data_IF_242940177554
#
_entry.id   IF_242940177554
#
_cell.length_a   1.000
_cell.length_b   1.000
_cell.length_c   1.000
_cell.angle_alpha   90.00
_cell.angle_beta   90.00
_cell.angle_gamma   90.00
#
_symmetry.space_group_name_H-M   'P 1'
#
loop_
_entity.id
_entity.type
_entity.pdbx_description
1 polymer ?
#
# COMPACT_ATOMS: atom_id res chain seq x y z
N UNK A 1 -0.37 -31.08 -13.09
CA UNK A 1 1.05 -30.31 -12.58
C UNK A 1 0.42 -29.35 -12.25
N UNK A 2 0.59 -28.82 -11.15
CA UNK A 2 -0.19 -27.73 -10.12
C UNK A 2 1.05 -26.74 -10.29
N UNK A 3 0.61 -25.70 -11.06
CA UNK A 3 1.86 -24.21 -11.02
C UNK A 3 1.54 -24.04 -9.37
N UNK A 4 2.86 -24.19 -8.98
CA UNK A 4 3.38 -23.59 -7.76
C UNK A 4 2.83 -21.83 -8.13
N UNK A 5 1.90 -21.72 -6.89
CA UNK A 5 1.20 -20.06 -7.30
C UNK A 5 1.83 -19.26 -6.39
N UNK A 6 2.65 -19.63 -5.03
CA UNK A 6 3.58 -18.88 -4.31
C UNK A 6 4.73 -18.26 -4.72
N UNK A 7 5.38 -18.34 -5.97
CA UNK A 7 6.07 -18.27 -6.44
C UNK A 7 6.36 -16.44 -6.64
N UNK A 8 7.43 -16.05 -6.16
CA UNK A 8 7.51 -14.09 -6.87
C UNK A 8 6.71 -14.25 -8.01
N UNK A 9 6.48 -12.94 -8.06
CA UNK A 9 5.78 -12.36 -9.48
C UNK A 9 7.76 -11.25 -10.51
N UNK A 10 7.82 -11.82 -11.06
CA UNK A 10 8.82 -10.96 -11.66
C UNK A 10 8.07 -9.40 -12.39
N UNK A 11 8.95 -8.41 -12.29
CA UNK A 11 8.63 -7.51 -13.07
C UNK A 11 8.60 -7.32 -14.64
N UNK A 12 7.46 -6.94 -15.17
CA UNK A 12 7.25 -7.25 -16.79
C UNK A 12 7.02 -6.44 -17.20
N UNK A 13 6.47 -5.17 -16.72
CA UNK A 13 6.12 -3.92 -17.40
C UNK A 13 6.72 -2.89 -17.16
N UNK A 14 7.03 -2.04 -18.67
CA UNK A 14 7.50 -0.84 -19.04
C UNK A 14 6.75 0.15 -18.26
N UNK A 15 5.47 0.35 -18.72
CA UNK A 15 4.81 1.23 -19.16
C UNK A 15 3.17 1.42 -18.31
N UNK A 16 2.59 2.67 -18.32
CA UNK A 16 1.89 2.41 -17.06
C UNK A 16 0.67 1.60 -18.01
N UNK A 17 0.34 2.23 -19.39
CA UNK A 17 -0.06 1.78 -20.17
C UNK A 17 -0.61 0.04 -20.55
N UNK A 18 0.97 -0.63 -20.58
CA UNK A 18 1.28 -1.75 -20.13
C UNK A 18 0.37 -2.47 -19.71
N UNK A 19 0.62 -2.08 -17.96
CA UNK A 19 -0.03 -2.44 -16.86
C UNK A 19 -1.55 -2.47 -17.00
N UNK A 20 -2.06 -1.40 -17.51
CA UNK A 20 -3.25 -1.22 -17.43
C UNK A 20 -3.99 -2.05 -18.80
N UNK A 21 -3.36 -2.48 -19.54
CA UNK A 21 -3.39 -3.37 -20.34
C UNK A 21 -4.06 -4.91 -20.15
N UNK A 22 -3.17 -5.19 -19.16
CA UNK A 22 -2.87 -6.60 -18.99
C UNK A 22 -3.77 -6.74 -17.64
N UNK A 23 -4.32 -5.70 -16.91
CA UNK A 23 -5.17 -5.47 -15.72
C UNK A 23 -6.51 -5.95 -16.35
N UNK A 24 -6.68 -5.26 -17.82
CA UNK A 24 -8.47 -5.51 -18.46
C UNK A 24 -8.46 -6.41 -18.99
N UNK A 25 -7.04 -7.25 -19.59
CA UNK A 25 -7.10 -8.92 -20.16
C UNK A 25 -6.81 -9.87 -19.23
N UNK A 26 -6.68 -9.83 -18.15
CA UNK A 26 -7.25 -10.31 -16.33
C UNK A 26 -8.02 -10.49 -16.43
N UNK A 27 -9.10 -9.65 -16.61
CA UNK A 27 -10.73 -9.33 -16.14
C UNK A 27 -10.89 -8.92 -15.56
N UNK A 28 -10.04 -7.69 -14.65
CA UNK A 28 -9.80 -6.89 -13.77
C UNK A 28 -10.78 -5.72 -14.05
N UNK A 29 -11.66 -5.52 -14.02
CA UNK A 29 -13.16 -4.45 -14.47
C UNK A 29 -13.14 -3.79 -13.27
N UNK A 30 -13.03 -4.14 -12.18
CA UNK A 30 -12.85 -3.05 -10.78
C UNK A 30 -12.19 -3.63 -10.07
N UNK A 31 -11.54 -2.50 -9.21
CA UNK A 31 -11.19 -2.65 -7.48
C UNK A 31 -11.42 -1.99 -7.03
N UNK A 32 -11.53 -2.87 -5.48
CA UNK A 32 -11.74 -1.53 -4.40
C UNK A 32 -10.55 -1.24 -3.72
N UNK A 33 -10.24 0.34 -3.43
CA UNK A 33 -8.78 0.35 -2.83
C UNK A 33 -8.70 0.54 -1.38
N UNK A 34 -7.67 0.14 -0.68
CA UNK A 34 -7.99 0.30 1.13
C UNK A 34 -6.69 0.97 1.30
N UNK A 35 -6.32 2.62 1.83
CA UNK A 35 -5.05 3.10 1.87
C UNK A 35 -5.01 3.17 3.36
N UNK A 36 -3.44 2.93 3.73
CA UNK A 36 -3.06 2.88 4.88
C UNK A 36 -1.85 3.92 4.73
N UNK A 37 -1.55 4.73 6.20
CA UNK A 37 -0.95 5.96 6.37
C UNK A 37 0.00 5.05 7.79
N UNK A 38 1.28 5.42 7.73
CA UNK A 38 1.80 5.18 8.60
C UNK A 38 2.12 6.16 9.60
N UNK A 39 1.51 6.47 10.72
CA UNK A 39 2.40 7.90 11.84
C UNK A 39 2.90 7.23 13.05
N UNK A 40 4.39 6.43 12.68
CA UNK A 40 5.04 6.34 13.46
C UNK A 40 5.91 7.41 13.78
N UNK A 41 6.60 7.38 14.65
CA UNK A 41 7.58 7.84 15.34
C UNK A 41 9.10 8.40 14.59
N UNK A 42 9.51 7.30 13.49
CA UNK A 42 10.89 7.09 12.42
C UNK A 42 10.42 8.48 11.84
N UNK A 43 9.11 8.72 11.33
CA UNK A 43 9.03 10.10 10.45
C UNK A 43 9.61 11.08 10.51
N UNK A 44 10.00 11.54 11.41
CA UNK A 44 10.55 12.34 12.30
C UNK A 44 12.24 13.01 11.91
N UNK A 45 12.62 11.43 11.52
CA UNK A 45 14.23 11.90 11.35
C UNK A 45 14.40 10.91 10.00
N UNK A 46 13.98 9.96 9.54
CA UNK A 46 13.71 9.33 8.05
C UNK A 46 13.66 10.06 6.76
N UNK A 47 13.70 11.72 7.02
CA UNK A 47 13.62 12.47 6.11
C UNK A 47 14.93 13.09 6.01
N UNK A 48 15.60 12.52 6.63
CA UNK A 48 16.91 13.51 6.56
C UNK A 48 17.56 13.71 5.34
N UNK A 49 17.81 12.75 4.20
CA UNK A 49 18.83 13.04 3.02
C UNK A 49 17.43 12.50 2.29
N UNK A 50 16.53 12.43 1.88
CA UNK A 50 15.29 12.72 1.32
C UNK A 50 14.53 14.17 1.12
N UNK A 51 14.38 14.23 2.54
CA UNK A 51 13.20 15.46 2.37
C UNK A 51 14.13 16.55 4.05
N UNK A 52 15.30 17.06 3.32
CA UNK A 52 15.72 17.80 3.36
C UNK A 52 15.74 18.31 5.03
N UNK A 53 16.29 17.14 5.99
CA UNK A 53 15.90 16.89 7.21
C UNK A 53 14.76 17.85 7.90
N UNK A 54 13.54 17.55 7.14
CA UNK A 54 12.43 17.88 7.60
C UNK A 54 11.38 15.99 8.19
N UNK A 55 10.24 16.30 8.93
CA UNK A 55 9.35 14.78 8.89
C UNK A 55 9.15 14.96 8.12
N UNK A 56 8.76 13.47 7.44
CA UNK A 56 7.92 13.41 6.31
C UNK A 56 6.50 13.81 6.39
N UNK A 57 5.86 13.76 7.51
CA UNK A 57 4.74 14.34 7.40
C UNK A 57 4.22 15.79 7.79
N UNK A 58 5.49 16.74 7.49
CA UNK A 58 5.53 17.98 7.35
C UNK A 58 4.66 18.37 6.23
N UNK A 59 3.24 19.16 6.75
CA UNK A 59 2.52 19.30 5.63
C UNK A 59 2.36 21.08 5.21
N UNK A 60 3.41 21.72 5.49
CA UNK A 60 3.76 23.20 5.11
C UNK A 60 4.41 23.28 3.68
N UNK A 61 4.94 22.00 3.07
CA UNK A 61 5.42 22.12 2.01
C UNK A 61 4.89 20.11 1.07
N UNK A 62 4.67 20.21 -0.09
CA UNK A 62 4.22 18.51 -0.94
C UNK A 62 4.94 17.60 0.26
N UNK A 63 4.54 16.70 0.67
CA UNK A 63 5.04 15.57 1.58
C UNK A 63 4.88 14.31 0.73
N UNK A 64 6.17 13.53 0.82
CA UNK A 64 5.86 12.25 0.10
C UNK A 64 4.93 11.32 0.38
N UNK A 65 4.43 11.53 1.43
CA UNK A 65 2.82 10.52 1.53
C UNK A 65 1.91 11.65 1.24
N UNK A 66 1.39 12.88 0.60
CA UNK A 66 0.74 13.32 -0.16
C UNK A 66 1.17 13.22 -1.56
N UNK A 67 2.30 13.05 -1.77
CA UNK A 67 2.63 13.30 -3.22
C UNK A 67 1.75 11.56 -3.70
N UNK A 68 2.49 10.49 -2.90
CA UNK A 68 2.23 9.16 -3.16
C UNK A 68 0.42 9.26 -3.28
N UNK A 69 -0.15 9.94 -2.40
CA UNK A 69 -1.95 9.87 -2.32
C UNK A 69 -2.32 10.94 -3.55
N UNK A 70 -1.91 11.84 -4.37
CA UNK A 70 -2.19 12.25 -5.55
C UNK A 70 -1.37 11.50 -6.88
N UNK A 71 -0.34 11.02 -7.17
CA UNK A 71 0.42 10.02 -8.15
C UNK A 71 -1.07 8.83 -7.96
N UNK A 72 -1.27 8.17 -6.69
CA UNK A 72 -2.09 7.25 -6.70
C UNK A 72 -3.44 7.34 -7.20
N UNK A 73 -4.46 8.56 -6.81
CA UNK A 73 -5.03 9.43 -7.41
C UNK A 73 -5.40 8.96 -8.86
N UNK A 74 -4.28 10.00 -9.05
CA UNK A 74 -4.25 9.97 -10.98
C UNK A 74 -4.04 8.65 -11.84
N UNK A 75 -3.37 7.97 -11.00
CA UNK A 75 -3.68 6.63 -11.60
C UNK A 75 -4.54 5.04 -11.58
N UNK A 76 -4.98 5.20 -10.39
CA UNK A 76 -5.78 3.97 -9.31
C UNK A 76 -7.68 4.30 -9.66
N UNK A 77 -7.72 5.78 -9.32
CA UNK A 77 -8.78 6.05 -9.60
C UNK A 77 -9.62 5.57 -10.49
N UNK A 78 -8.84 5.47 -12.10
CA UNK A 78 -10.29 5.02 -13.19
C UNK A 78 -10.58 3.55 -12.86
N UNK A 79 -9.67 2.81 -11.69
CA UNK A 79 -9.92 1.22 -11.55
C UNK A 79 -10.65 1.25 -10.59
N UNK A 80 -11.24 2.05 -9.93
CA UNK A 80 -11.56 2.17 -8.27
C UNK A 80 -13.63 2.31 -8.50
N UNK A 81 -14.35 1.01 -8.22
CA UNK A 81 -15.66 1.13 -8.49
C UNK A 81 -16.61 1.81 -8.38
N UNK A 82 -16.60 2.36 -6.72
CA UNK A 82 -17.15 2.97 -6.30
C UNK A 82 -16.98 4.17 -5.54
N UNK A 83 -15.31 4.82 -5.83
CA UNK A 83 -14.85 5.71 -5.26
C UNK A 83 -14.51 6.01 -3.86
N UNK A 84 -14.79 4.78 -3.35
CA UNK A 84 -14.83 5.12 -1.74
C UNK A 84 -13.66 3.79 -1.23
N UNK A 85 -12.70 4.71 -0.87
CA UNK A 85 -11.54 4.69 -0.60
C UNK A 85 -11.51 4.48 1.34
N UNK A 86 -11.63 3.65 1.95
CA UNK A 86 -11.59 3.44 3.38
C UNK A 86 -10.08 3.76 4.04
N UNK A 87 -9.51 4.94 4.57
CA UNK A 87 -8.58 5.09 4.51
C UNK A 87 -8.05 5.19 6.28
N UNK A 88 -7.25 4.74 6.62
CA UNK A 88 -6.51 4.53 7.80
C UNK A 88 -5.48 5.04 8.50
N UNK A 89 -4.95 5.47 9.56
CA UNK A 89 -3.80 5.25 10.43
C UNK A 89 -3.30 4.45 11.08
N UNK A 90 -2.13 4.02 11.31
CA UNK A 90 -1.47 3.27 12.47
C UNK A 90 -0.33 3.53 12.79
N UNK A 91 0.37 3.73 13.91
CA UNK A 91 1.42 3.55 14.59
C UNK A 91 1.84 4.78 15.48
N UNK A 92 0.67 5.42 15.24
CA UNK A 92 0.60 6.87 16.30
C UNK A 92 0.43 6.42 17.86
N UNK A 93 0.11 7.32 18.73
CA UNK A 93 0.24 7.48 20.13
C UNK A 93 -0.60 6.32 20.54
N UNK A 94 -2.03 6.58 19.81
CA UNK A 94 -2.84 5.90 20.20
C UNK A 94 -2.95 4.53 19.97
N UNK A 95 -3.09 4.54 18.98
CA UNK A 95 -3.28 3.10 18.33
C UNK A 95 -1.59 1.72 18.45
N UNK A 96 -0.60 2.47 18.64
CA UNK A 96 0.70 1.70 18.61
C UNK A 96 0.28 0.99 17.99
N UNK A 97 0.85 -0.78 18.13
CA UNK A 97 0.56 -1.76 17.05
C UNK A 97 -0.39 -2.68 17.01
N UNK A 98 -1.40 -2.08 17.56
CA UNK A 98 -2.67 -2.99 18.12
C UNK A 98 -3.67 -2.81 17.25
N UNK A 99 -4.04 -1.59 16.85
CA UNK A 99 -5.06 -1.04 15.94
C UNK A 99 -4.76 -0.18 14.90
N UNK A 100 -5.36 0.43 14.22
CA UNK A 100 -5.66 1.47 13.21
C UNK A 100 -6.89 2.51 14.01
N UNK A 101 -6.95 3.53 13.35
CA UNK A 101 -7.47 4.83 12.81
C UNK A 101 -8.30 4.81 12.10
N UNK A 102 -9.50 5.20 11.88
CA UNK A 102 -10.34 5.35 10.67
C UNK A 102 -10.15 7.04 10.24
N UNK A 103 -9.95 7.53 8.81
CA UNK A 103 -9.59 9.22 9.10
C UNK A 103 -11.18 9.83 8.87
N UNK A 104 -11.92 9.36 8.73
CA UNK A 104 -12.95 9.77 9.47
C UNK A 104 -13.88 8.90 10.16
N UNK A 105 -14.74 9.06 11.50
CA UNK A 105 -15.29 8.02 12.40
C UNK A 105 -16.18 7.39 11.71
N UNK A 106 -17.28 8.29 11.18
CA UNK A 106 -18.54 7.90 10.08
C UNK A 106 -18.55 7.49 8.98
N UNK A 107 -17.97 8.28 8.00
CA UNK A 107 -18.13 7.77 6.69
C UNK A 107 -16.81 7.18 6.21
N UNK A 108 -16.40 6.94 5.13
CA UNK A 108 -15.56 6.43 4.13
C UNK A 108 -15.75 7.47 3.24
N UNK A 109 -14.01 8.10 2.99
CA UNK A 109 -13.63 9.04 2.10
C UNK A 109 -13.80 8.81 0.41
N UNK A 110 -14.74 9.44 -0.23
CA UNK A 110 -14.88 9.05 -1.55
C UNK A 110 -13.58 10.19 -2.19
N UNK A 111 -13.14 8.75 -3.26
CA UNK A 111 -11.68 9.54 -4.07
C UNK A 111 -10.42 10.07 -3.18
N UNK A 112 -9.26 10.18 -3.72
CA UNK A 112 -8.51 10.18 -3.49
C UNK A 112 -8.16 11.89 -3.33
N UNK A 113 -9.02 12.90 -3.73
CA UNK A 113 -9.16 14.58 -3.42
C UNK A 113 -9.54 14.36 -1.77
N UNK A 114 -10.65 13.79 -1.66
CA UNK A 114 -10.86 14.02 0.13
C UNK A 114 -9.98 12.89 1.08
N UNK A 115 -9.08 12.17 0.53
CA UNK A 115 -8.14 11.26 1.55
C UNK A 115 -7.20 12.18 1.30
N UNK A 116 -7.11 13.49 0.49
CA UNK A 116 -5.76 14.11 0.68
C UNK A 116 -6.10 15.70 1.71
N UNK A 117 -7.10 15.81 1.16
CA UNK A 117 -7.66 17.06 1.88
C UNK A 117 -7.66 16.61 3.72
N UNK A 118 -8.10 15.46 3.59
CA UNK A 118 -8.19 14.83 5.61
C UNK A 118 -7.31 14.17 5.97
N UNK A 119 -6.15 13.66 5.25
CA UNK A 119 -4.80 13.88 5.47
C UNK A 119 -4.27 15.79 6.03
N UNK A 120 -3.92 16.58 5.11
CA UNK A 120 -3.99 17.34 5.94
C UNK A 120 -4.62 17.86 6.98
N UNK A 121 -5.66 17.97 7.19
CA UNK A 121 -6.62 18.48 8.64
C UNK A 121 -6.28 17.30 9.87
N UNK A 122 -5.87 16.25 9.70
CA UNK A 122 -5.38 15.60 10.52
C UNK A 122 -4.01 15.58 11.14
N UNK A 123 -3.68 15.15 9.98
CA UNK A 123 -1.64 14.60 10.57
C UNK A 123 -0.98 15.56 11.45
N UNK A 124 -1.32 17.09 11.22
CA UNK A 124 -0.82 18.05 12.47
C UNK A 124 -0.78 17.87 13.84
N UNK A 125 -2.58 17.34 13.85
CA UNK A 125 -2.90 16.56 15.45
C UNK A 125 -2.47 15.23 16.35
N UNK A 126 -1.82 14.67 15.14
CA UNK A 126 -1.65 13.56 15.38
C UNK A 126 -0.38 12.81 16.08
N UNK A 127 -0.22 12.75 17.09
CA UNK A 127 1.01 12.58 18.08
C UNK A 127 1.67 11.05 17.48
N UNK A 128 2.97 11.40 16.79
CA UNK A 128 3.35 9.77 16.40
C UNK A 128 4.21 9.09 17.26
N UNK A 129 4.39 7.92 17.19
CA UNK A 129 4.49 6.84 18.17
C UNK A 129 5.47 5.73 17.50
N UNK A 130 5.21 4.25 17.84
CA UNK A 130 5.46 3.11 18.15
C UNK A 130 4.86 2.27 17.98
N UNK A 131 5.03 1.07 18.27
CA UNK A 131 6.25 0.33 17.20
C UNK A 131 5.93 0.40 16.01
N UNK A 132 5.93 -0.24 15.02
CA UNK A 132 5.83 -0.48 13.65
C UNK A 132 5.53 -1.62 13.13
N UNK A 133 3.94 -1.42 12.90
CA UNK A 133 3.05 -3.16 12.32
C UNK A 133 2.32 -2.52 11.61
N UNK A 134 2.12 -3.31 10.79
CA UNK A 134 1.26 -3.53 9.29
C UNK A 134 0.02 -4.42 9.81
N UNK A 135 0.65 -5.28 10.78
CA UNK A 135 -0.58 -6.41 10.75
C UNK A 135 -2.17 -5.62 11.34
N UNK A 136 -1.75 -4.81 12.04
CA UNK A 136 -3.36 -4.57 12.83
C UNK A 136 -4.45 -3.97 11.20
N UNK A 137 -3.60 -3.14 10.26
CA UNK A 137 -3.80 -2.81 8.90
C UNK A 137 -4.25 -3.78 8.63
N UNK A 138 -3.36 -5.15 7.95
CA UNK A 138 -3.72 -6.15 6.68
C UNK A 138 -4.99 -6.80 7.73
N UNK A 139 -5.27 -7.07 9.01
CA UNK A 139 -6.64 -7.44 9.48
C UNK A 139 -8.00 -6.97 9.50
N UNK A 140 -7.41 -5.08 9.87
CA UNK A 140 -8.65 -4.60 8.84
C UNK A 140 -9.11 -4.97 7.36
N UNK A 141 -8.20 -4.68 6.59
CA UNK A 141 -8.07 -4.84 5.46
C UNK A 141 -9.12 -6.34 5.06
N UNK A 142 -8.58 -7.63 5.70
CA UNK A 142 -9.17 -9.01 5.32
C UNK A 142 -10.51 -8.16 5.73
N UNK A 143 -10.70 -8.00 6.89
CA UNK A 143 -12.31 -7.50 7.69
C UNK A 143 -13.31 -6.57 6.41
N UNK A 144 -12.60 -6.19 5.59
CA UNK A 144 -13.17 -5.35 4.34
C UNK A 144 -13.70 -6.37 3.51
N UNK A 145 -12.66 -6.65 3.30
CA UNK A 145 -13.03 -7.90 1.97
C UNK A 145 -13.77 -8.98 2.15
N UNK A 146 -13.95 -9.72 3.38
CA UNK A 146 -14.93 -10.47 4.01
C UNK A 146 -16.26 -10.10 3.57
N UNK A 147 -16.63 -8.71 4.70
CA UNK A 147 -17.79 -7.60 4.28
C UNK A 147 -18.33 -7.59 2.94
N UNK A 148 -17.54 -7.12 2.39
CA UNK A 148 -17.62 -7.16 0.86
C UNK A 148 -17.73 -8.04 -0.56
N UNK A 149 -17.01 -8.99 -0.31
CA UNK A 149 -16.72 -9.81 -0.74
C UNK A 149 -16.86 -9.23 -2.07
N UNK A 150 -15.80 -8.49 -2.09
CA UNK A 150 -15.44 -8.19 -3.59
C UNK A 150 -13.35 -8.10 -3.72
N UNK A 151 -12.79 -7.95 -4.44
CA UNK A 151 -11.23 -7.88 -4.72
C UNK A 151 -10.84 -6.75 -4.61
N UNK A 152 -9.76 -6.39 -3.10
CA UNK A 152 -9.53 -5.43 -2.56
C UNK A 152 -7.81 -5.35 -2.85
N UNK A 153 -7.52 -4.17 -3.13
CA UNK A 153 -5.96 -3.31 -3.12
C UNK A 153 -5.57 -2.98 -1.92
N UNK A 154 -4.89 -3.24 -0.82
CA UNK A 154 -4.16 -2.59 0.46
C UNK A 154 -2.89 -1.78 -0.42
N UNK A 155 -3.41 -0.39 -0.11
CA UNK A 155 -1.76 0.45 -0.34
C UNK A 155 -1.59 0.85 1.01
N UNK A 156 -0.04 0.53 1.56
CA UNK A 156 0.54 1.32 2.49
C UNK A 156 1.40 1.64 2.29
N UNK A 157 1.60 3.05 3.27
CA UNK A 157 2.56 4.34 2.81
C UNK A 157 3.45 3.99 3.91
N UNK A 158 4.60 3.75 4.36
CA UNK A 158 5.96 3.58 5.30
C UNK A 158 6.50 4.22 5.13
N UNK A 159 7.39 4.83 5.87
CA UNK A 159 8.92 4.88 6.14
C UNK A 159 9.70 4.19 6.11
N UNK A 160 9.52 2.79 6.81
CA UNK A 160 10.53 2.05 6.77
C UNK A 160 10.31 0.57 7.46
N UNK A 161 10.95 -0.06 8.61
CA UNK A 161 11.05 -1.20 9.11
C UNK A 161 10.04 -1.53 10.48
N UNK A 162 9.61 -2.76 10.56
CA UNK A 162 8.58 -2.64 11.11
C UNK A 162 9.69 -3.45 12.56
N UNK A 163 8.32 -3.62 13.64
CA UNK A 163 9.48 -3.52 14.78
C UNK A 163 9.38 -5.33 15.20
N UNK A 164 8.42 -5.96 14.34
CA UNK A 164 8.59 -7.74 14.50
C UNK A 164 8.08 -7.95 13.00
N UNK A 165 9.06 -8.70 12.50
CA UNK A 165 8.74 -9.04 11.25
C UNK A 165 7.98 -10.21 10.96
N UNK A 166 7.96 -11.12 12.06
CA UNK A 166 7.47 -12.67 12.16
C UNK A 166 5.62 -12.08 12.32
N UNK A 167 5.43 -11.06 13.10
CA UNK A 167 3.70 -11.02 13.65
C UNK A 167 3.51 -10.44 12.19
N UNK A 168 4.07 -9.65 11.01
CA UNK A 168 4.36 -9.02 9.52
C UNK A 168 3.87 -10.17 8.61
N UNK A 169 4.95 -11.00 8.71
CA UNK A 169 4.76 -12.01 7.79
C UNK A 169 3.36 -12.85 8.25
N UNK A 170 3.19 -13.11 9.42
CA UNK A 170 1.78 -14.37 9.76
C UNK A 170 0.87 -13.37 9.09
N UNK A 171 0.64 -12.15 8.99
CA UNK A 171 -0.62 -11.23 8.58
C UNK A 171 -0.51 -11.37 7.15
N UNK A 172 0.92 -11.34 6.53
CA UNK A 172 0.40 -10.96 5.04
C UNK A 172 0.54 -12.49 4.42
N UNK A 173 0.81 -13.49 5.25
CA UNK A 173 0.68 -14.72 4.60
C UNK A 173 -1.13 -15.01 5.27
N UNK A 174 -1.72 -14.86 6.04
CA UNK A 174 -3.14 -14.72 6.51
C UNK A 174 -3.79 -13.95 5.60
N UNK A 175 -3.59 -12.89 4.66
CA UNK A 175 -3.74 -11.86 3.81
C UNK A 175 -4.17 -12.79 2.33
N UNK A 176 -2.97 -13.86 1.88
CA UNK A 176 -3.35 -14.52 0.83
C UNK A 176 -4.21 -15.55 0.56
N UNK A 177 -5.10 -15.41 1.96
CA UNK A 177 -6.08 -16.58 1.92
C UNK A 177 -7.65 -16.20 1.28
N UNK A 178 -7.24 -14.71 0.86
CA UNK A 178 -8.59 -13.92 0.29
C UNK A 178 -8.28 -13.13 -0.50
N UNK A 179 -9.06 -12.20 -1.20
CA UNK A 179 -9.04 -11.50 -2.76
C UNK A 179 -8.40 -10.14 -2.11
N UNK A 180 -7.29 -10.43 -1.84
CA UNK A 180 -6.55 -8.80 -1.17
C UNK A 180 -5.02 -9.25 -1.67
N UNK A 181 -4.47 -8.01 -2.52
CA UNK A 181 -3.96 -7.57 -3.31
C UNK A 181 -2.75 -6.44 -1.90
N UNK A 182 -1.66 -6.09 -1.78
CA UNK A 182 -0.71 -5.92 -0.92
C UNK A 182 0.02 -5.17 -1.38
N UNK A 183 0.01 -3.73 -1.74
CA UNK A 183 1.14 -2.59 -2.08
C UNK A 183 1.77 -1.91 -1.18
N UNK A 184 3.50 -2.28 -0.71
CA UNK A 184 3.48 -1.57 0.28
C UNK A 184 4.90 -0.22 -0.55
N UNK A 185 4.44 1.07 0.33
CA UNK A 185 5.57 2.16 -0.39
C UNK A 185 6.25 2.38 -0.01
N UNK A 186 7.46 2.56 0.29
CA UNK A 186 8.56 3.28 1.62
C UNK A 186 8.81 4.52 0.73
N UNK A 187 8.56 5.56 1.80
CA UNK A 187 8.72 6.67 1.64
C UNK A 187 10.39 7.08 2.34
N UNK A 188 10.47 7.91 1.97
CA UNK A 188 11.41 9.01 3.01
C UNK A 188 13.37 7.51 2.87
N UNK A 189 14.28 8.14 3.89
CA UNK A 189 15.35 7.13 3.96
C UNK A 189 15.81 5.41 3.90
N UNK A 190 14.21 5.11 4.84
CA UNK A 190 14.34 3.97 5.01
C UNK A 190 14.92 3.85 6.76
N UNK A 191 15.96 2.50 6.61
CA UNK A 191 16.35 0.93 5.47
C UNK A 191 14.80 0.54 5.14
N UNK A 192 15.00 -0.93 3.97
CA UNK A 192 13.79 -0.96 3.84
C UNK A 192 14.06 -2.77 3.64
N UNK A 193 15.22 -3.18 4.15
CA UNK A 193 15.87 -4.67 3.74
C UNK A 193 14.33 -5.41 4.00
N UNK A 194 13.64 -4.96 5.16
CA UNK A 194 11.87 -6.22 5.64
C UNK A 194 11.46 -6.08 4.58
N UNK A 195 11.08 -5.06 4.15
CA UNK A 195 9.96 -4.81 2.95
C UNK A 195 10.44 -5.31 1.40
N UNK A 196 11.67 -5.60 1.64
CA UNK A 196 12.21 -6.40 0.11
C UNK A 196 12.26 -8.01 0.63
N UNK A 197 12.28 -8.33 1.74
CA UNK A 197 12.39 -9.73 2.14
C UNK A 197 10.60 -10.08 2.08
N UNK A 198 9.75 -9.27 2.35
CA UNK A 198 8.54 -9.46 2.17
C UNK A 198 7.82 -9.65 0.89
N UNK A 199 8.19 -8.71 -0.46
CA UNK A 199 8.28 -9.31 -1.49
C UNK A 199 8.38 -10.34 -1.89
N UNK A 200 9.36 -10.84 -1.60
CA UNK A 200 9.95 -12.37 -2.40
C UNK A 200 10.36 -13.55 -1.91
N UNK A 201 10.14 -13.31 -0.19
CA UNK A 201 10.81 -14.31 0.24
C UNK A 201 10.03 -15.06 1.56
N UNK A 202 8.58 -14.43 1.42
CA UNK A 202 7.67 -14.85 2.53
C UNK A 202 7.32 -16.23 1.88
N UNK A 203 7.70 -17.37 2.76
CA UNK A 203 6.66 -18.63 2.56
C UNK A 203 5.74 -18.99 3.25
N UNK A 204 4.97 -19.64 2.77
CA UNK A 204 3.42 -20.34 3.65
C UNK A 204 2.67 -19.41 2.82
N UNK A 205 2.42 -18.04 2.18
CA UNK A 205 1.72 -17.38 1.15
C UNK A 205 0.72 -18.37 0.08
N UNK A 206 -0.54 -18.18 -0.10
CA UNK A 206 -1.39 -19.13 -1.55
C UNK A 206 -0.81 -18.76 -2.31
N UNK A 207 -0.43 -17.33 -2.57
CA UNK A 207 0.23 -16.63 -4.01
C UNK A 207 1.38 -15.52 -3.30
N UNK A 208 1.41 -14.97 -4.38
CA UNK A 208 2.24 -13.77 -4.08
C UNK A 208 1.47 -12.77 -3.82
N UNK A 209 1.08 -12.12 -2.89
CA UNK A 209 -0.15 -11.38 -2.36
C UNK A 209 0.93 -9.77 -1.96
N UNK A 210 2.12 -9.62 -1.96
CA UNK A 210 2.74 -8.30 -1.70
C UNK A 210 4.04 -7.84 -2.34
N UNK A 211 3.46 -6.57 -2.97
CA UNK A 211 4.38 -6.11 -3.96
C UNK A 211 4.88 -4.61 -2.85
N UNK A 212 6.31 -4.74 -2.79
CA UNK A 212 7.36 -3.60 -2.54
C UNK A 212 8.02 -2.32 -3.46
N UNK A 213 7.53 -1.48 -3.33
CA UNK A 213 7.95 -0.21 -3.82
C UNK A 213 8.50 1.16 -3.65
N UNK A 214 10.07 1.40 -3.75
CA UNK A 214 11.04 2.49 -3.24
C UNK A 214 10.81 3.40 -3.74
N UNK A 215 9.57 4.19 -3.25
CA UNK A 215 9.69 5.64 -3.84
C UNK A 215 10.68 6.87 -4.36
N UNK A 216 11.24 7.28 -3.20
CA UNK A 216 12.60 7.43 -3.58
C UNK A 216 13.66 6.82 -4.61
N UNK A 217 14.06 6.07 -4.94
CA UNK A 217 14.71 5.30 -5.50
C UNK A 217 14.21 5.43 -7.05
N UNK A 218 12.92 4.96 -7.29
CA UNK A 218 11.78 5.40 -8.19
C UNK A 218 11.89 7.06 -8.80
N UNK A 219 12.15 8.24 -7.45
CA UNK A 219 12.21 9.52 -8.10
C UNK A 219 13.53 10.00 -8.52
N UNK A 220 14.43 9.49 -8.31
CA UNK A 220 15.76 9.79 -8.37
C UNK A 220 15.85 9.02 -9.89
N UNK A 221 15.21 8.54 -10.39
CA UNK A 221 15.58 7.21 -11.41
C UNK A 221 15.17 7.71 -12.60
N UNK A 222 13.70 8.64 -12.51
CA UNK A 222 12.87 8.98 -13.72
C UNK A 222 12.77 10.57 -14.26
N UNK A 223 12.68 10.94 -12.68
CA UNK A 223 12.87 12.44 -12.55
C UNK A 223 11.55 13.03 -13.35
N UNK A 224 11.31 13.55 -14.12
CA UNK A 224 10.60 14.25 -15.09
C UNK A 224 9.41 12.99 -15.77
N UNK A 225 9.53 11.53 -15.74
CA UNK A 225 8.92 10.87 -15.64
C UNK A 225 8.25 9.68 -14.60
N UNK A 226 8.64 10.48 -13.54
CA UNK A 226 8.66 9.71 -12.53
C UNK A 226 7.27 9.32 -12.03
N UNK A 227 6.04 9.87 -12.19
CA UNK A 227 4.95 9.69 -11.92
C UNK A 227 4.38 8.45 -13.01
N UNK A 228 4.47 8.33 -14.15
CA UNK A 228 4.06 7.12 -14.84
C UNK A 228 4.93 6.23 -14.32
N UNK A 229 6.62 6.02 -14.01
CA UNK A 229 7.14 5.02 -13.37
C UNK A 229 6.61 4.31 -11.90
N UNK A 230 6.44 5.39 -11.37
CA UNK A 230 6.03 5.18 -10.03
C UNK A 230 5.06 3.85 -10.07
N UNK A 231 3.68 4.30 -10.81
CA UNK A 231 2.37 3.76 -10.75
C UNK A 231 2.49 2.60 -11.18
N UNK A 232 3.54 2.40 -12.54
CA UNK A 232 3.65 1.30 -13.04
C UNK A 232 4.52 0.27 -12.37
N UNK A 233 5.03 0.74 -11.28
CA UNK A 233 6.36 -0.21 -10.19
C UNK A 233 4.86 -0.59 -9.01
N UNK A 234 3.84 0.81 -8.46
CA UNK A 234 3.03 0.08 -7.57
C UNK A 234 2.18 -1.00 -8.63
N UNK A 235 1.87 -1.36 -9.95
CA UNK A 235 1.15 -2.22 -10.17
C UNK A 235 1.73 -3.39 -10.82
N UNK A 236 2.76 -3.54 -10.44
CA UNK A 236 3.84 -4.82 -11.59
C UNK A 236 2.85 -5.23 -11.64
N UNK A 237 2.93 -6.36 -10.13
CA UNK A 237 1.96 -7.58 -9.69
C UNK A 237 0.55 -8.02 -9.75
N UNK A 238 -0.30 -6.86 -9.85
CA UNK A 238 -1.80 -6.98 -9.84
C UNK A 238 -2.06 -7.25 -10.71
N UNK A 239 -1.76 -7.51 -11.91
CA UNK A 239 -2.57 -8.32 -13.09
C UNK A 239 -2.63 -9.36 -12.98
N UNK A 240 -1.35 -10.36 -12.07
CA UNK A 240 -0.81 -11.81 -12.35
C UNK A 240 -1.67 -12.14 -10.73
N UNK A 241 -1.31 -11.83 -10.47
CA UNK A 241 -2.19 -11.28 -8.33
C UNK A 241 -3.53 -11.80 -8.72
N UNK A 242 -4.54 -10.51 -9.12
CA UNK A 242 -5.64 -10.99 -9.77
C UNK A 242 -5.98 -12.26 -10.52
N UNK A 243 -5.45 -12.95 -11.46
CA UNK A 243 -5.75 -14.08 -12.30
C UNK A 243 -5.27 -15.40 -11.06
N UNK A 244 -4.18 -15.29 -10.16
CA UNK A 244 -4.11 -15.96 -9.54
C UNK A 244 -5.54 -16.06 -8.03
N UNK A 245 -6.19 -15.44 -8.25
CA UNK A 245 -7.27 -14.66 -6.88
C UNK A 245 -8.33 -15.64 -7.39
N UNK A 246 -8.42 -15.16 -8.90
CA UNK A 246 -9.65 -15.94 -9.95
C UNK A 246 -9.27 -17.44 -9.57
N UNK A 247 -8.06 -18.17 -9.85
CA UNK A 247 -7.63 -19.30 -9.70
C UNK A 247 -7.70 -20.28 -8.55
N UNK A 248 -7.93 -19.48 -7.61
CA UNK A 248 -7.78 -19.56 -6.34
C UNK A 248 -9.19 -19.66 -5.57
N UNK A 249 -10.40 -19.29 -6.59
CA UNK A 249 -11.77 -19.35 -6.42
C UNK A 249 -12.09 -18.13 -5.04
N UNK A 250 -11.13 -16.90 -5.00
CA UNK A 250 -11.63 -16.67 -3.97
C UNK A 250 -12.43 -15.00 -4.42
N UNK A 251 -12.71 -14.93 -5.55
CA UNK A 251 -13.93 -14.11 -5.62
C UNK A 251 -15.25 -14.84 -6.22
N UNK A 252 -16.06 -14.14 -5.33
CA UNK A 252 -17.52 -14.83 -5.08
C UNK A 252 -18.63 -15.04 -6.15
#
# INVERSE_FOLDING_TARGET
MGSDTSKAIPDNFKTIQEVQKAVREAGLESSSLIFGIDYTGSNQSTGQKSFQGRNLHDCTVLNPYQEVIQILGETLEPFDDDHIIPTYGFGDKQTGDKSVFPFYPNKEPVGFKEVLERYKEITPKIELYGPTSFKPLIYEAIKIVKERRAYHILVIVTDGQVSDENENIRAIVEASKYALSIICIGVGDGPFDSMEKFDDKIKGRKFDNFQFVQFNVIRKKYCEDFAPAFATACLQEVPKQFKLIKKLEYLG
#
